data_IF_253191997338
#
_entry.id   IF_253191997338
#
_cell.length_a   1.000
_cell.length_b   1.000
_cell.length_c   1.000
_cell.angle_alpha   90.00
_cell.angle_beta   90.00
_cell.angle_gamma   90.00
#
_symmetry.space_group_name_H-M   'P 1'
#
loop_
_entity.id
_entity.type
_entity.pdbx_description
1 polymer ?
#
# COMPACT_ATOMS: atom_id res chain seq x y z
N UNK A 1 -5.26 15.05 -0.65
CA UNK A 1 -5.66 13.58 -1.72
C UNK A 1 -7.26 13.27 -1.06
N UNK A 2 -7.69 12.91 -2.36
CA UNK A 2 -9.14 12.81 -2.73
C UNK A 2 -9.93 11.41 -1.76
N UNK A 3 -10.58 10.86 -1.16
CA UNK A 3 -10.26 9.36 -0.89
C UNK A 3 -10.45 8.52 -1.91
N UNK A 4 -11.00 9.33 -3.22
CA UNK A 4 -10.91 8.01 -4.16
C UNK A 4 -8.99 7.70 -5.17
N UNK A 5 -8.10 8.71 -4.80
CA UNK A 5 -7.09 8.69 -5.30
C UNK A 5 -6.27 7.52 -4.35
N UNK A 6 -7.10 6.50 -3.16
CA UNK A 6 -6.09 5.85 -2.50
C UNK A 6 -6.78 4.48 -2.99
N UNK A 7 -7.51 4.17 -3.72
CA UNK A 7 -7.71 2.97 -4.30
C UNK A 7 -7.01 2.81 -5.70
N UNK A 8 -6.76 1.26 -5.96
CA UNK A 8 -6.19 0.76 -7.62
C UNK A 8 -7.28 0.84 -8.28
N UNK A 9 -7.48 1.25 -9.57
CA UNK A 9 -8.63 0.73 -10.93
C UNK A 9 -8.42 -0.65 -10.79
N UNK A 10 -8.81 -1.55 -10.47
CA UNK A 10 -9.13 -2.66 -11.32
C UNK A 10 -10.36 -3.16 -11.93
N UNK A 11 -9.74 -4.13 -13.22
CA UNK A 11 -10.78 -4.50 -13.95
C UNK A 11 -11.80 -5.47 -13.51
N UNK A 12 -12.96 -5.85 -14.33
CA UNK A 12 -13.87 -7.24 -13.62
C UNK A 12 -12.59 -8.16 -13.61
N UNK A 13 -13.52 -8.84 -12.52
CA UNK A 13 -12.75 -10.53 -12.39
C UNK A 13 -12.47 -11.02 -13.45
N UNK A 14 -11.32 -12.30 -13.42
CA UNK A 14 -10.84 -12.54 -12.83
C UNK A 14 -9.21 -11.45 -12.96
N UNK A 15 -9.42 -11.40 -11.71
CA UNK A 15 -7.40 -10.69 -11.44
C UNK A 15 -6.90 -11.50 -10.53
N UNK A 16 -5.82 -10.72 -10.54
CA UNK A 16 -4.66 -11.47 -9.34
C UNK A 16 -4.63 -10.10 -7.99
N UNK A 17 -4.72 -10.53 -6.82
CA UNK A 17 -4.02 -9.65 -5.86
C UNK A 17 -2.86 -9.50 -5.23
N UNK A 18 -1.71 -9.06 -5.19
CA UNK A 18 -0.42 -9.46 -4.16
C UNK A 18 -0.67 -8.40 -3.02
N UNK A 19 -1.31 -9.29 -1.88
CA UNK A 19 -1.26 -8.19 -0.26
C UNK A 19 0.42 -8.63 0.42
N UNK A 20 0.69 -7.98 0.45
CA UNK A 20 1.83 -7.46 1.54
C UNK A 20 1.53 -7.21 3.50
N UNK A 21 1.61 -7.86 4.29
CA UNK A 21 1.22 -7.31 5.88
C UNK A 21 2.92 -7.41 6.64
N UNK A 22 3.08 -6.48 7.14
CA UNK A 22 4.23 -6.11 8.55
C UNK A 22 3.40 -5.66 9.78
N UNK A 23 3.94 -6.37 10.72
CA UNK A 23 3.75 -6.05 12.12
C UNK A 23 4.79 -5.19 12.52
N UNK A 24 4.73 -3.88 12.92
CA UNK A 24 5.11 -3.19 13.09
C UNK A 24 5.70 -3.30 14.84
N UNK A 25 7.29 -3.50 15.22
CA UNK A 25 7.63 -3.64 16.30
C UNK A 25 8.62 -2.44 17.01
N UNK A 26 8.29 -1.33 17.66
CA UNK A 26 8.80 0.00 17.75
C UNK A 26 9.27 0.63 16.72
N UNK A 27 9.16 1.87 16.99
CA UNK A 27 9.81 3.15 15.52
C UNK A 27 9.00 3.14 14.33
N UNK A 28 9.18 3.83 13.59
CA UNK A 28 8.83 3.65 11.44
C UNK A 28 10.10 3.23 11.40
N UNK A 29 11.31 2.87 11.99
CA UNK A 29 12.23 2.94 11.61
C UNK A 29 12.79 1.95 10.12
N UNK A 30 12.72 2.79 8.85
CA UNK A 30 12.94 2.54 7.64
C UNK A 30 11.70 1.44 6.82
N UNK A 31 10.21 1.35 7.92
CA UNK A 31 8.92 0.58 7.07
C UNK A 31 8.75 1.39 5.62
N UNK A 32 8.55 2.86 6.19
CA UNK A 32 8.73 3.43 5.26
C UNK A 32 8.70 3.54 3.49
N UNK A 33 10.30 3.64 3.94
CA UNK A 33 10.84 4.09 2.94
C UNK A 33 10.96 2.69 2.19
N UNK A 34 10.94 1.16 2.90
CA UNK A 34 10.97 0.01 2.51
C UNK A 34 9.73 -0.10 1.22
N UNK A 35 8.81 0.08 2.10
CA UNK A 35 7.24 0.19 1.25
C UNK A 35 6.88 1.00 0.03
N UNK A 36 7.73 1.95 0.35
CA UNK A 36 7.83 3.17 -1.29
C UNK A 36 9.00 2.75 -2.05
N UNK A 37 9.65 1.85 -1.53
CA UNK A 37 11.07 1.74 -2.59
C UNK A 37 10.40 0.27 -3.52
N UNK A 38 9.53 -0.40 -2.49
CA UNK A 38 8.50 -1.48 -2.68
C UNK A 38 7.65 -1.01 -4.48
N UNK A 39 6.95 -0.03 -3.44
CA UNK A 39 5.79 0.36 -4.37
C UNK A 39 6.18 0.80 -6.08
N UNK A 40 7.86 1.62 -5.67
CA UNK A 40 8.64 2.11 -7.06
C UNK A 40 9.18 0.91 -8.03
N UNK A 41 9.43 -0.45 -7.90
CA UNK A 41 9.91 -1.70 -8.22
C UNK A 41 8.13 -2.10 -8.80
N UNK A 42 7.32 -2.75 -8.60
CA UNK A 42 5.98 -2.75 -8.38
C UNK A 42 5.32 -2.01 -9.85
N UNK A 43 5.54 -0.91 -9.70
CA UNK A 43 5.32 0.10 -10.74
C UNK A 43 5.65 -0.37 -11.88
N UNK A 44 7.16 -0.84 -12.04
CA UNK A 44 7.68 -1.25 -13.13
C UNK A 44 7.44 -2.45 -13.86
N UNK A 45 6.73 -3.31 -13.32
CA UNK A 45 5.94 -4.52 -13.46
C UNK A 45 4.97 -4.41 -14.86
N UNK A 46 5.09 -5.23 -15.87
CA UNK A 46 3.94 -4.99 -16.44
C UNK A 46 2.50 -5.79 -15.86
N UNK A 47 1.91 -5.11 -16.44
CA UNK A 47 0.50 -5.02 -15.65
C UNK A 47 0.09 -4.59 -14.44
N UNK A 48 1.07 -3.47 -13.88
CA UNK A 48 1.02 -2.91 -12.68
C UNK A 48 -0.67 -2.06 -13.01
N UNK A 49 -1.31 -2.18 -11.90
CA UNK A 49 -2.50 -1.47 -12.01
C UNK A 49 -2.99 -0.21 -10.89
N UNK A 50 -1.92 -0.26 -10.17
CA UNK A 50 -1.80 0.91 -8.67
C UNK A 50 -1.76 -0.31 -7.83
N UNK A 51 -1.55 0.90 -6.74
CA UNK A 51 -0.90 0.09 -5.31
C UNK A 51 -2.35 1.02 -3.72
N UNK A 52 -2.32 0.47 -3.03
CA UNK A 52 -3.02 1.17 -1.58
C UNK A 52 -2.20 0.64 -0.48
N UNK A 53 -1.86 1.65 0.35
CA UNK A 53 -1.09 1.04 1.10
C UNK A 53 -2.24 2.03 2.57
N UNK A 54 -2.71 0.68 3.87
CA UNK A 54 -3.38 1.08 5.03
C UNK A 54 -2.20 0.99 6.40
N UNK A 55 -2.37 2.15 7.20
CA UNK A 55 -1.59 1.74 8.61
C UNK A 55 -2.74 2.15 9.26
N UNK A 56 -2.08 1.66 10.52
CA UNK A 56 -3.21 2.01 12.02
C UNK A 56 -2.72 3.46 12.08
N UNK A 57 -4.01 4.24 12.10
CA UNK A 57 -3.39 5.78 12.91
C UNK A 57 -4.08 5.11 14.34
N UNK A 58 -2.84 6.20 15.04
CA UNK A 58 -2.95 6.09 16.45
C UNK A 58 -4.58 6.72 16.74
N UNK A 59 -5.52 5.26 17.06
CA UNK A 59 -6.80 6.10 17.35
C UNK A 59 -6.37 7.02 18.33
N UNK A 60 -7.13 8.24 17.95
CA UNK A 60 -7.26 9.58 19.61
C UNK A 60 -8.31 8.99 20.52
N UNK A 61 -7.59 8.84 21.49
CA UNK A 61 -8.19 8.32 22.86
C UNK A 61 -8.73 9.93 22.79
N UNK A 62 -9.91 10.02 23.08
CA UNK A 62 -10.47 10.45 23.68
C UNK A 62 -11.09 10.18 24.99
#
# INVERSE_FOLDING_TARGET
MSPTERFAITPQAPYYMVSFSSQRFGGDDGYGEMADRMAELAARQPGYRGMQRVSASPTHSG
#
